data_IF_949535919501
#
_entry.id   IF_949535919501
#
_cell.length_a   1.000
_cell.length_b   1.000
_cell.length_c   1.000
_cell.angle_alpha   90.00
_cell.angle_beta   90.00
_cell.angle_gamma   90.00
#
_symmetry.space_group_name_H-M   'P 1'
#
loop_
_entity.id
_entity.type
_entity.pdbx_description
1 polymer ?
#
# COMPACT_ATOMS: atom_id res chain seq x y z
N UNK A 1 -25.96 -18.20 -44.21
CA UNK A 1 -24.86 -18.50 -45.25
C UNK A 1 -23.92 -17.62 -45.01
N UNK A 2 -22.68 -18.86 -44.48
CA UNK A 2 -21.00 -18.09 -44.64
C UNK A 2 -20.38 -18.33 -46.08
N UNK A 3 -20.32 -17.25 -46.67
CA UNK A 3 -19.73 -17.20 -47.98
C UNK A 3 -19.58 -15.11 -47.60
N UNK A 4 -17.97 -14.97 -48.33
CA UNK A 4 -16.98 -15.02 -48.08
C UNK A 4 -15.99 -14.03 -48.19
N UNK A 5 -15.08 -14.79 -46.83
CA UNK A 5 -14.07 -13.94 -46.69
C UNK A 5 -12.81 -13.85 -47.51
N UNK A 6 -12.32 -13.34 -48.54
CA UNK A 6 -11.57 -13.33 -49.00
C UNK A 6 -9.82 -13.93 -48.87
N UNK A 7 -9.59 -14.76 -48.96
CA UNK A 7 -8.16 -15.50 -48.40
C UNK A 7 -7.35 -13.98 -48.02
N UNK A 8 -6.54 -14.05 -47.21
CA UNK A 8 -5.69 -12.84 -47.27
C UNK A 8 -4.24 -13.66 -48.36
N UNK A 9 -3.84 -12.63 -48.79
CA UNK A 9 -2.57 -12.61 -50.06
C UNK A 9 -1.67 -13.36 -49.20
N UNK A 10 -1.26 -14.80 -49.83
CA UNK A 10 0.23 -15.24 -49.38
C UNK A 10 1.45 -14.68 -49.46
N UNK A 11 1.38 -12.98 -49.71
CA UNK A 11 3.01 -12.26 -49.90
C UNK A 11 2.04 -10.77 -49.67
N UNK A 12 2.80 -9.45 -48.66
CA UNK A 12 2.38 -8.66 -48.72
C UNK A 12 2.36 -8.05 -50.65
N UNK A 13 1.66 -7.25 -50.50
CA UNK A 13 1.65 -6.70 -52.05
C UNK A 13 2.68 -5.09 -52.06
N UNK A 14 3.51 -4.92 -53.32
CA UNK A 14 4.68 -3.83 -53.44
C UNK A 14 3.48 -2.73 -54.09
N UNK A 15 4.10 -1.44 -53.63
CA UNK A 15 3.77 -0.34 -54.31
C UNK A 15 3.54 -0.45 -55.60
N UNK A 16 2.28 0.27 -56.37
CA UNK A 16 1.54 -0.13 -57.71
C UNK A 16 1.15 -0.87 -57.81
N UNK A 17 0.82 -2.26 -57.40
CA UNK A 17 0.07 -3.62 -57.46
C UNK A 17 -1.05 -3.62 -57.49
N UNK A 18 -1.79 -2.66 -56.63
CA UNK A 18 -2.92 -2.64 -55.99
C UNK A 18 -3.79 -1.27 -56.82
N UNK A 19 -4.75 -1.70 -57.80
CA UNK A 19 -5.44 -0.96 -58.36
C UNK A 19 -6.66 -0.55 -57.43
N UNK A 20 -6.75 0.82 -56.82
CA UNK A 20 -7.77 1.19 -55.40
C UNK A 20 -8.87 1.57 -56.67
N UNK A 21 -9.98 0.80 -56.50
CA UNK A 21 -11.49 1.19 -57.76
C UNK A 21 -12.08 1.82 -56.58
N UNK A 22 -12.32 3.06 -57.37
CA UNK A 22 -12.97 4.76 -56.57
C UNK A 22 -14.48 3.79 -55.79
N UNK A 23 -14.64 4.02 -54.51
CA UNK A 23 -15.90 3.34 -54.14
C UNK A 23 -16.69 4.52 -54.18
N UNK A 24 -18.61 4.37 -54.54
CA UNK A 24 -19.18 5.11 -54.94
C UNK A 24 -19.50 6.13 -53.87
N UNK A 25 -19.54 7.37 -54.10
CA UNK A 25 -19.71 8.58 -52.95
C UNK A 25 -21.36 8.43 -52.55
N UNK A 26 -21.66 7.73 -51.34
CA UNK A 26 -22.73 8.06 -50.83
C UNK A 26 -23.12 9.37 -50.26
N UNK A 27 -24.19 10.04 -50.75
CA UNK A 27 -24.23 11.69 -49.93
C UNK A 27 -24.30 11.34 -48.80
N UNK A 28 -23.89 12.69 -47.92
CA UNK A 28 -23.82 12.97 -46.77
C UNK A 28 -25.57 13.77 -46.44
N UNK A 29 -25.96 13.35 -45.15
CA UNK A 29 -26.71 14.32 -44.70
C UNK A 29 -26.51 15.66 -44.74
N UNK A 30 -27.49 16.25 -44.81
CA UNK A 30 -27.72 17.97 -44.61
C UNK A 30 -27.74 17.96 -43.42
N UNK A 31 -26.56 18.47 -42.72
CA UNK A 31 -27.02 18.84 -41.24
C UNK A 31 -26.14 19.96 -41.21
N UNK A 32 -26.49 20.62 -40.04
CA UNK A 32 -26.03 22.48 -40.35
C UNK A 32 -24.54 22.67 -39.77
N UNK A 33 -24.00 23.60 -40.19
CA UNK A 33 -22.65 24.47 -39.69
C UNK A 33 -21.84 24.12 -38.75
N UNK A 34 -20.38 23.83 -40.02
CA UNK A 34 -18.91 23.89 -39.42
C UNK A 34 -18.51 22.49 -38.73
N UNK A 35 -17.90 21.53 -39.19
CA UNK A 35 -16.73 20.34 -38.93
C UNK A 35 -15.78 20.58 -39.98
N UNK A 36 -14.61 20.51 -39.40
CA UNK A 36 -13.63 20.64 -40.28
C UNK A 36 -12.60 19.27 -40.24
N UNK A 37 -13.54 18.48 -40.72
CA UNK A 37 -12.67 16.97 -40.87
C UNK A 37 -11.38 16.56 -39.63
N UNK A 38 -10.91 16.53 -38.87
CA UNK A 38 -9.59 15.62 -38.39
C UNK A 38 -10.40 14.63 -37.29
N UNK A 39 -9.60 13.73 -37.95
CA UNK A 39 -9.98 12.48 -36.93
C UNK A 39 -9.48 12.18 -35.85
N UNK A 40 -10.64 12.48 -34.95
CA UNK A 40 -9.63 12.23 -33.68
C UNK A 40 -8.91 10.91 -33.39
N UNK A 41 -8.24 10.69 -33.08
CA UNK A 41 -7.73 9.80 -32.08
C UNK A 41 -8.60 9.24 -30.81
N UNK A 42 -9.14 8.14 -30.65
CA UNK A 42 -9.37 8.36 -29.19
C UNK A 42 -8.35 8.12 -27.98
N UNK A 43 -8.12 9.53 -27.72
CA UNK A 43 -7.70 9.98 -26.56
C UNK A 43 -7.61 9.12 -25.29
N UNK A 44 -7.32 8.02 -24.53
CA UNK A 44 -7.87 7.79 -23.63
C UNK A 44 -7.62 8.53 -22.95
N UNK A 45 -8.45 9.85 -22.41
CA UNK A 45 -7.98 10.57 -21.41
C UNK A 45 -7.76 10.09 -19.73
N UNK A 46 -6.95 10.38 -19.45
CA UNK A 46 -6.60 9.60 -17.94
C UNK A 46 -7.88 10.33 -17.25
N UNK A 47 -8.43 9.14 -16.61
CA UNK A 47 -9.85 9.58 -15.87
C UNK A 47 -9.79 10.75 -14.92
N UNK A 48 -10.60 11.84 -15.76
CA UNK A 48 -11.01 13.19 -15.14
C UNK A 48 -11.79 13.40 -14.20
N UNK A 49 -11.17 12.58 -13.02
CA UNK A 49 -12.43 12.78 -11.65
C UNK A 49 -11.37 13.55 -10.40
N UNK A 50 -10.93 14.75 -11.25
CA UNK A 50 -11.13 15.74 -9.93
C UNK A 50 -12.44 16.26 -9.45
N UNK A 51 -12.55 15.29 -8.11
CA UNK A 51 -13.27 15.66 -6.78
C UNK A 51 -12.77 17.32 -6.21
N UNK A 52 -14.20 18.29 -6.15
CA UNK A 52 -14.30 19.08 -5.46
C UNK A 52 -13.61 19.12 -4.67
N UNK A 53 -12.34 20.00 -4.63
CA UNK A 53 -11.33 20.68 -2.83
C UNK A 53 -12.71 20.22 -1.97
N UNK A 54 -12.30 19.46 -0.90
CA UNK A 54 -12.66 19.34 0.39
C UNK A 54 -14.18 18.46 0.88
N UNK A 55 -14.92 17.74 -0.37
CA UNK A 55 -16.46 16.78 -0.34
C UNK A 55 -15.76 15.11 -0.30
N UNK A 56 -15.80 14.60 1.06
CA UNK A 56 -15.47 13.14 0.70
C UNK A 56 -16.22 12.77 -0.16
N UNK A 57 -15.79 11.56 -1.13
CA UNK A 57 -16.38 10.92 -2.01
C UNK A 57 -17.38 9.70 -1.48
N UNK A 58 -18.51 9.58 -2.25
CA UNK A 58 -19.63 8.59 -1.50
C UNK A 58 -18.57 7.21 -1.36
N UNK A 59 -17.82 6.61 -2.53
CA UNK A 59 -16.83 5.52 -2.30
C UNK A 59 -16.40 5.17 -1.22
N UNK A 60 -15.68 6.48 -0.95
CA UNK A 60 -14.85 6.35 0.60
C UNK A 60 -15.60 6.10 1.67
N UNK A 61 -16.99 6.28 1.74
CA UNK A 61 -18.24 5.88 2.50
C UNK A 61 -17.81 4.36 3.29
N UNK A 62 -17.50 4.57 4.39
CA UNK A 62 -17.14 3.23 5.24
C UNK A 62 -18.49 3.18 6.36
N UNK A 63 -19.37 1.93 6.66
CA UNK A 63 -19.91 1.82 8.28
C UNK A 63 -18.62 1.92 9.09
N UNK A 64 -19.04 2.58 10.22
CA UNK A 64 -18.04 1.61 11.47
C UNK A 64 -18.39 0.64 11.98
N UNK A 65 -17.18 0.30 12.27
CA UNK A 65 -17.74 -1.28 13.16
C UNK A 65 -18.24 -1.06 14.26
N UNK A 66 -19.23 -1.89 14.75
CA UNK A 66 -20.04 -2.17 16.22
C UNK A 66 -20.07 -3.74 16.08
N UNK A 67 -20.20 -4.28 17.60
CA UNK A 67 -20.58 -5.52 17.66
C UNK A 67 -19.75 -6.55 18.74
N UNK A 68 -20.51 -7.35 19.23
CA UNK A 68 -19.25 -7.51 19.84
C UNK A 68 -18.01 -8.50 20.38
N UNK A 69 -17.92 -8.86 19.18
CA UNK A 69 -16.59 -9.46 18.79
C UNK A 69 -15.10 -8.22 18.47
N UNK A 70 -15.91 -6.86 18.11
CA UNK A 70 -14.61 -5.52 18.42
C UNK A 70 -14.78 -5.10 19.89
N UNK A 71 -15.74 -5.26 20.61
CA UNK A 71 -15.95 -4.64 22.29
C UNK A 71 -14.46 -5.96 22.74
N UNK A 72 -14.60 -7.69 22.50
CA UNK A 72 -14.26 -8.24 23.59
C UNK A 72 -12.28 -8.09 22.82
N UNK A 73 -11.85 -7.63 21.23
CA UNK A 73 -11.08 -7.56 21.03
C UNK A 73 -10.26 -6.00 21.35
N UNK A 74 -11.22 -5.07 22.16
CA UNK A 74 -11.20 -3.79 22.10
C UNK A 74 -10.42 -3.95 24.13
N UNK A 75 -11.47 -4.34 24.71
CA UNK A 75 -11.21 -4.72 25.75
C UNK A 75 -10.00 -5.30 26.23
N UNK A 76 -9.46 -6.45 25.28
CA UNK A 76 -8.51 -7.44 25.24
C UNK A 76 -6.80 -6.66 25.14
N UNK A 77 -6.81 -5.59 24.44
CA UNK A 77 -5.61 -4.80 23.74
C UNK A 77 -5.86 -3.75 25.04
N UNK A 78 -6.74 -3.17 25.68
CA UNK A 78 -6.52 -2.44 27.13
C UNK A 78 -6.04 -3.28 28.00
N UNK A 79 -6.78 -4.29 28.33
CA UNK A 79 -6.57 -5.39 29.59
C UNK A 79 -4.56 -5.45 29.14
N UNK A 80 -4.19 -6.03 28.41
CA UNK A 80 -2.93 -6.10 28.07
C UNK A 80 -1.95 -5.08 27.99
N UNK A 81 -2.31 -3.61 28.27
CA UNK A 81 -1.98 -2.45 28.06
C UNK A 81 -1.00 -2.02 26.46
N UNK A 82 -1.62 -2.62 25.20
CA UNK A 82 -1.34 -2.90 24.30
C UNK A 82 -1.62 -1.57 23.44
N UNK A 83 -0.75 -1.36 22.38
CA UNK A 83 -1.29 -0.48 20.81
C UNK A 83 -1.85 -1.31 20.01
N UNK A 84 -2.47 -0.71 19.58
CA UNK A 84 -2.96 -1.06 17.68
C UNK A 84 -3.15 -0.05 16.83
N UNK A 85 -2.26 -0.18 15.68
CA UNK A 85 -2.44 1.13 14.56
C UNK A 85 -3.86 0.76 14.47
N UNK A 86 -4.76 -0.03 14.48
CA UNK A 86 -5.79 0.22 14.30
C UNK A 86 -7.07 1.49 14.49
N UNK A 87 -6.59 0.88 16.04
CA UNK A 87 -7.18 2.13 16.91
C UNK A 87 -6.82 3.73 17.00
N UNK A 88 -5.46 3.78 16.81
CA UNK A 88 -4.58 4.74 16.52
C UNK A 88 -5.38 5.43 15.63
N UNK A 89 -5.01 5.04 14.03
CA UNK A 89 -5.33 5.18 12.56
C UNK A 89 -6.92 5.54 12.46
N UNK A 90 -7.77 5.22 13.21
CA UNK A 90 -8.76 4.97 13.65
C UNK A 90 -9.65 4.53 12.29
N UNK A 91 -8.98 2.92 11.86
CA UNK A 91 -9.01 2.54 10.34
C UNK A 91 -10.13 2.07 10.10
N UNK A 92 -10.76 2.07 8.96
CA UNK A 92 -11.84 2.45 8.23
C UNK A 92 -12.20 0.72 8.53
N UNK A 93 -11.10 -0.61 8.59
CA UNK A 93 -11.62 -1.81 8.42
C UNK A 93 -11.13 -2.94 9.31
N UNK A 94 -11.52 -2.07 10.57
CA UNK A 94 -10.69 -3.13 11.63
C UNK A 94 -12.20 -4.44 11.95
N UNK A 95 -13.05 -3.82 11.46
CA UNK A 95 -14.48 -5.25 12.43
C UNK A 95 -14.11 -6.32 11.11
N UNK A 96 -13.41 -5.81 9.61
CA UNK A 96 -13.57 -6.95 8.64
C UNK A 96 -12.12 -7.54 9.44
N UNK A 97 -11.05 -7.06 9.55
CA UNK A 97 -9.94 -7.65 9.86
C UNK A 97 -9.85 -8.84 10.88
N UNK A 98 -10.50 -7.95 12.18
CA UNK A 98 -11.06 -8.69 13.37
C UNK A 98 -11.78 -9.93 13.46
N UNK A 99 -12.55 -9.84 12.42
CA UNK A 99 -13.63 -10.60 12.23
C UNK A 99 -12.68 -11.91 11.27
N UNK A 100 -11.68 -11.51 10.85
CA UNK A 100 -11.20 -12.52 10.04
C UNK A 100 -9.67 -13.34 10.49
N UNK A 101 -9.86 -12.75 11.91
CA UNK A 101 -8.70 -13.44 12.66
C UNK A 101 -7.07 -13.01 12.31
N UNK A 102 -7.20 -11.32 12.49
CA UNK A 102 -6.35 -10.95 11.66
C UNK A 102 -6.35 -9.41 13.04
N UNK A 103 -4.79 -9.28 13.19
CA UNK A 103 -4.69 -8.16 13.95
C UNK A 103 -3.58 -7.91 13.82
N UNK A 104 -3.79 -6.20 14.41
CA UNK A 104 -2.21 -5.26 13.70
C UNK A 104 -2.02 -4.90 15.00
N UNK A 105 -0.48 -5.09 15.92
CA UNK A 105 -0.42 -4.53 16.91
C UNK A 105 0.71 -3.74 16.43
N UNK A 106 0.99 -2.71 17.52
CA UNK A 106 1.95 -1.59 17.34
C UNK A 106 2.59 -1.44 18.84
N UNK A 107 4.04 -1.93 18.79
CA UNK A 107 4.75 -2.51 19.75
C UNK A 107 5.53 -1.13 19.84
N UNK A 108 6.47 -0.65 21.13
CA UNK A 108 7.49 0.13 21.32
C UNK A 108 6.60 1.18 21.88
N UNK A 109 5.40 1.16 21.79
CA UNK A 109 4.53 2.28 22.46
C UNK A 109 3.49 2.89 22.01
N UNK A 110 3.05 4.17 22.00
CA UNK A 110 2.21 5.08 20.75
C UNK A 110 2.78 6.67 20.48
N UNK A 111 4.26 6.75 21.13
CA UNK A 111 4.78 7.70 20.94
C UNK A 111 6.03 8.21 19.67
N UNK A 112 5.96 8.33 18.80
CA UNK A 112 7.66 8.32 17.60
C UNK A 112 8.32 9.00 17.69
N UNK A 113 9.18 8.90 17.69
CA UNK A 113 10.29 10.31 17.60
C UNK A 113 10.58 10.96 16.18
N UNK A 114 9.60 10.33 15.34
CA UNK A 114 9.47 11.06 13.63
C UNK A 114 8.14 11.80 13.72
N UNK A 115 7.91 12.39 12.53
CA UNK A 115 6.76 13.90 12.68
C UNK A 115 6.63 13.45 11.22
N UNK A 116 5.89 12.01 10.86
CA UNK A 116 5.22 11.73 9.48
C UNK A 116 4.37 13.03 8.90
N UNK A 117 3.86 13.76 8.02
CA UNK A 117 2.89 14.84 7.89
C UNK A 117 1.87 14.14 7.54
N UNK A 118 1.69 12.48 7.48
CA UNK A 118 0.25 11.93 7.19
C UNK A 118 -0.35 11.04 8.43
N UNK A 119 0.49 10.45 9.49
CA UNK A 119 0.55 10.00 10.10
C UNK A 119 -0.14 10.57 11.74
N UNK A 120 -1.43 9.63 12.03
CA UNK A 120 -2.21 10.19 13.33
C UNK A 120 -1.35 9.76 14.59
N UNK A 121 -0.25 8.93 14.85
CA UNK A 121 0.45 8.62 15.92
C UNK A 121 1.50 10.04 16.70
N UNK A 122 1.25 9.97 18.04
CA UNK A 122 2.12 10.98 18.45
C UNK A 122 3.25 10.97 18.20
N UNK A 123 3.97 12.29 18.06
CA UNK A 123 5.37 12.49 18.11
C UNK A 123 6.04 12.88 19.45
N UNK A 124 7.20 12.82 19.76
CA UNK A 124 7.61 12.87 21.01
C UNK A 124 8.92 12.16 21.29
N UNK A 125 9.39 12.66 22.23
CA UNK A 125 10.74 11.31 22.45
C UNK A 125 10.07 10.62 23.96
N UNK A 126 10.09 9.20 23.72
CA UNK A 126 9.44 8.12 24.67
C UNK A 126 10.45 8.70 25.69
N UNK A 127 9.87 8.64 27.11
CA UNK A 127 10.97 8.87 28.58
C UNK A 127 10.92 7.51 29.32
N UNK A 128 10.55 6.47 28.72
CA UNK A 128 10.67 5.39 29.11
C UNK A 128 11.11 4.30 28.07
N UNK A 129 12.33 3.85 28.84
CA UNK A 129 13.16 2.83 28.42
C UNK A 129 12.29 1.77 27.11
N UNK A 130 12.78 0.82 26.58
CA UNK A 130 12.04 -0.32 26.41
C UNK A 130 11.15 -1.40 27.39
N UNK A 131 9.99 -1.47 26.94
CA UNK A 131 9.49 -2.65 27.70
C UNK A 131 9.53 -3.85 27.27
N UNK A 132 10.65 -4.37 27.87
CA UNK A 132 11.27 -5.88 27.75
C UNK A 132 9.90 -7.18 27.29
N UNK A 133 8.84 -6.76 28.34
CA UNK A 133 7.76 -7.85 28.89
C UNK A 133 6.62 -7.56 27.36
N UNK A 134 7.11 -6.59 26.28
CA UNK A 134 6.25 -6.08 25.65
C UNK A 134 5.62 -7.62 24.71
N UNK A 135 6.48 -7.75 24.04
CA UNK A 135 6.21 -9.65 23.63
C UNK A 135 5.97 -10.13 23.81
N UNK A 136 6.00 -10.81 25.26
CA UNK A 136 5.07 -12.02 26.15
C UNK A 136 3.82 -11.57 25.88
N UNK A 137 3.15 -10.37 26.36
CA UNK A 137 1.74 -9.46 26.12
C UNK A 137 1.06 -9.67 24.84
N UNK A 138 2.26 -9.42 23.49
CA UNK A 138 1.44 -9.36 22.64
C UNK A 138 0.68 -11.02 22.31
N UNK A 139 2.05 -12.00 22.24
CA UNK A 139 1.79 -13.28 22.31
C UNK A 139 0.47 -14.31 23.15
N UNK A 140 0.46 -13.56 24.79
CA UNK A 140 -0.87 -13.58 25.00
C UNK A 140 -2.12 -13.15 24.54
N UNK A 141 -1.97 -11.79 23.85
CA UNK A 141 -3.30 -11.34 23.51
C UNK A 141 -3.55 -12.02 21.89
N UNK A 142 -2.55 -12.67 21.53
CA UNK A 142 -2.66 -13.06 19.80
C UNK A 142 -3.47 -14.58 20.37
N UNK A 143 -2.97 -15.15 21.36
CA UNK A 143 -3.24 -16.59 21.70
C UNK A 143 -5.07 -16.64 22.28
N UNK A 144 -4.91 -15.72 22.80
CA UNK A 144 -6.79 -15.18 23.92
C UNK A 144 -7.13 -15.30 22.65
N UNK A 145 -7.03 -14.16 21.67
CA UNK A 145 -7.38 -13.69 20.60
C UNK A 145 -7.88 -15.06 19.13
N UNK A 146 -7.34 -15.97 19.31
CA UNK A 146 -7.14 -17.19 18.15
C UNK A 146 -6.79 -16.51 17.07
N UNK A 147 -5.53 -15.96 17.05
CA UNK A 147 -5.14 -15.14 15.61
C UNK A 147 -4.68 -16.26 15.00
N UNK A 148 -4.95 -15.93 13.66
CA UNK A 148 -3.88 -17.24 12.79
C UNK A 148 -2.82 -16.39 11.56
N UNK A 149 -2.88 -15.31 12.11
CA UNK A 149 -1.97 -14.22 11.11
C UNK A 149 -2.03 -13.23 12.16
N UNK A 150 -0.91 -12.45 11.88
CA UNK A 150 -0.41 -11.22 13.22
C UNK A 150 0.47 -10.52 12.28
N UNK A 151 0.03 -9.18 12.72
CA UNK A 151 0.99 -8.13 11.65
C UNK A 151 1.45 -7.21 12.90
N UNK A 152 2.89 -6.86 13.03
CA UNK A 152 3.28 -6.08 14.05
C UNK A 152 4.23 -4.80 13.15
N UNK A 153 3.52 -3.65 13.52
CA UNK A 153 4.48 -2.62 13.23
C UNK A 153 4.55 -1.69 14.62
N UNK A 154 5.74 -0.65 15.04
CA UNK A 154 6.39 -0.03 15.64
C UNK A 154 5.76 1.57 15.29
N UNK A 155 6.30 2.00 16.01
CA UNK A 155 6.86 3.54 16.15
C UNK A 155 8.41 3.65 16.44
N UNK A 156 9.04 4.90 15.65
CA UNK A 156 10.31 4.61 15.60
C UNK A 156 10.91 5.23 16.88
N UNK A 157 11.87 4.47 17.04
CA UNK A 157 12.73 4.84 18.35
C UNK A 157 14.24 5.37 17.87
N UNK A 158 13.93 6.38 17.21
CA UNK A 158 15.61 6.89 16.92
C UNK A 158 16.69 7.36 17.94
N UNK A 159 16.00 7.09 19.35
CA UNK A 159 16.65 7.66 20.72
C UNK A 159 17.89 6.21 20.89
N UNK A 160 17.22 5.22 20.00
CA UNK A 160 18.06 3.75 20.35
C UNK A 160 19.00 3.75 19.25
N UNK A 161 20.16 3.17 19.25
CA UNK A 161 20.81 2.32 18.36
C UNK A 161 20.27 1.50 17.30
N UNK A 162 20.11 0.68 18.25
CA UNK A 162 18.89 -0.81 17.50
C UNK A 162 17.75 -0.11 16.77
N UNK A 163 17.06 0.86 17.30
CA UNK A 163 15.73 1.20 17.12
C UNK A 163 14.82 0.41 17.25
N UNK A 164 14.68 -0.65 18.42
CA UNK A 164 14.10 -1.37 18.77
C UNK A 164 13.64 -2.82 18.21
N UNK A 165 14.39 -3.11 17.16
CA UNK A 165 14.88 -4.57 16.64
C UNK A 165 14.97 -5.30 17.65
N UNK A 166 15.30 -5.46 18.46
CA UNK A 166 15.41 -6.91 19.37
C UNK A 166 13.80 -6.96 20.14
N UNK A 167 12.87 -5.98 19.81
CA UNK A 167 11.40 -5.94 20.79
C UNK A 167 10.64 -6.96 19.31
N UNK A 168 11.18 -6.41 18.12
CA UNK A 168 10.46 -7.16 17.06
C UNK A 168 10.91 -8.66 16.35
N UNK A 169 12.36 -8.94 16.80
CA UNK A 169 12.81 -10.31 17.32
C UNK A 169 11.70 -11.48 17.94
N UNK A 170 11.87 -10.94 19.46
CA UNK A 170 11.33 -11.56 20.44
C UNK A 170 9.83 -11.67 20.28
N UNK A 171 9.35 -10.36 19.94
CA UNK A 171 7.60 -11.13 19.36
C UNK A 171 7.08 -11.80 18.14
N UNK A 172 8.19 -11.89 16.81
CA UNK A 172 8.10 -12.74 16.30
C UNK A 172 8.23 -14.10 16.48
N UNK A 173 9.44 -14.33 17.39
CA UNK A 173 9.77 -16.24 17.99
C UNK A 173 8.74 -15.88 18.78
N UNK A 174 8.00 -15.35 19.90
CA UNK A 174 6.95 -15.96 20.41
C UNK A 174 5.40 -16.17 19.90
N UNK A 175 5.40 -15.66 18.45
CA UNK A 175 3.98 -15.80 18.03
C UNK A 175 4.11 -17.10 17.08
N UNK A 176 5.20 -17.24 16.50
CA UNK A 176 5.85 -18.21 15.37
C UNK A 176 5.82 -19.62 16.75
N UNK A 177 6.07 -19.43 17.54
CA UNK A 177 5.65 -20.39 18.58
C UNK A 177 4.45 -20.65 19.42
N UNK A 178 3.27 -19.80 18.57
CA UNK A 178 2.06 -20.05 18.99
C UNK A 178 1.10 -21.05 18.18
N UNK A 179 1.70 -21.18 16.48
CA UNK A 179 2.02 -21.38 15.50
C UNK A 179 1.35 -20.18 14.09
N UNK A 180 1.26 -18.93 14.78
CA UNK A 180 0.84 -17.50 14.11
C UNK A 180 1.79 -17.54 12.93
N UNK A 181 1.00 -16.90 11.53
CA UNK A 181 1.77 -16.07 10.79
C UNK A 181 2.13 -14.93 11.04
N UNK A 182 3.52 -14.44 10.76
CA UNK A 182 3.77 -13.14 10.87
C UNK A 182 4.05 -11.87 10.16
N UNK A 183 3.44 -10.91 9.55
CA UNK A 183 4.12 -10.06 9.09
C UNK A 183 4.45 -8.86 10.09
N UNK A 184 5.80 -8.56 9.29
CA UNK A 184 6.28 -7.23 9.87
C UNK A 184 6.36 -6.10 9.53
N UNK A 185 5.57 -4.94 9.51
CA UNK A 185 5.64 -3.59 9.10
C UNK A 185 6.69 -2.64 10.07
N UNK A 186 8.16 -2.78 9.17
CA UNK A 186 8.87 -2.25 10.62
C UNK A 186 9.61 -0.46 9.90
N UNK A 187 10.17 0.13 11.23
CA UNK A 187 11.05 1.51 10.96
C UNK A 187 12.08 1.14 9.58
N UNK A 188 12.46 1.94 9.06
CA UNK A 188 13.74 1.94 7.95
C UNK A 188 15.20 1.92 8.91
N UNK A 189 15.07 2.00 10.40
CA UNK A 189 16.00 1.65 11.60
C UNK A 189 17.08 2.55 11.58
N UNK A 190 16.95 3.91 11.03
CA UNK A 190 17.92 4.46 10.19
C UNK A 190 19.11 3.88 9.27
N UNK A 191 18.80 3.06 8.43
CA UNK A 191 19.41 2.18 7.46
C UNK A 191 20.20 1.48 9.02
N UNK A 192 20.28 1.23 9.40
CA UNK A 192 21.15 0.10 10.59
C UNK A 192 20.95 -1.00 10.04
N UNK A 193 22.33 -1.90 9.51
CA UNK A 193 21.77 -2.77 8.85
C UNK A 193 22.19 -4.14 9.74
N UNK A 194 22.36 -4.33 11.03
CA UNK A 194 22.46 -4.63 11.99
C UNK A 194 21.23 -4.80 12.43
N UNK A 195 20.30 -3.66 12.64
CA UNK A 195 18.75 -3.99 13.68
C UNK A 195 17.98 -4.43 12.40
N UNK A 196 18.26 -4.04 10.90
CA UNK A 196 17.44 -4.97 9.89
C UNK A 196 17.75 -6.13 10.05
N UNK A 197 19.55 -6.57 10.01
CA UNK A 197 19.36 -8.41 10.55
C UNK A 197 18.63 -9.16 11.32
N UNK A 198 19.10 -8.78 12.95
CA UNK A 198 17.92 -8.34 13.76
C UNK A 198 16.60 -9.59 13.61
N UNK A 199 16.26 -8.58 12.81
CA UNK A 199 14.70 -8.22 12.21
C UNK A 199 14.70 -9.86 10.79
N UNK A 200 15.62 -9.96 10.38
CA UNK A 200 15.46 -10.60 9.16
C UNK A 200 15.68 -12.38 9.88
N UNK A 201 16.82 -12.27 11.17
CA UNK A 201 16.77 -13.78 11.49
C UNK A 201 15.99 -14.70 12.48
N UNK A 202 14.74 -13.55 12.77
CA UNK A 202 13.58 -13.57 13.16
C UNK A 202 12.53 -14.53 12.05
N UNK A 203 13.10 -14.34 10.88
CA UNK A 203 12.34 -14.78 10.19
C UNK A 203 10.79 -14.82 9.88
N UNK A 204 10.52 -13.32 9.99
CA UNK A 204 9.15 -13.22 9.51
C UNK A 204 8.61 -13.95 8.01
N UNK A 205 7.17 -13.69 8.45
CA UNK A 205 6.58 -14.87 6.64
C UNK A 205 6.67 -13.44 5.51
N UNK A 206 6.43 -12.17 6.42
CA UNK A 206 6.04 -11.43 5.28
C UNK A 206 7.17 -10.06 5.76
N UNK A 207 8.10 -9.47 5.39
CA UNK A 207 8.60 -8.47 5.34
C UNK A 207 8.31 -7.24 4.95
N UNK A 208 7.74 -6.10 5.61
CA UNK A 208 7.00 -5.16 5.17
C UNK A 208 7.80 -3.73 5.58
N UNK A 209 8.34 -3.00 4.55
CA UNK A 209 8.95 -1.49 5.13
C UNK A 209 7.95 -0.65 3.70
N UNK A 210 6.93 0.06 3.79
CA UNK A 210 6.15 1.40 3.31
C UNK A 210 7.38 2.23 3.09
N UNK A 211 7.42 2.86 1.44
CA UNK A 211 8.02 3.69 1.24
C UNK A 211 7.05 4.99 1.04
N UNK A 212 5.70 4.32 0.86
CA UNK A 212 4.36 5.58 1.61
C UNK A 212 4.45 6.51 0.57
N UNK A 213 5.17 6.98 -0.27
CA UNK A 213 5.32 8.37 -1.66
C UNK A 213 6.32 8.67 -2.69
N UNK A 214 6.15 9.01 -3.61
CA UNK A 214 7.17 9.15 -4.40
C UNK A 214 8.39 10.52 -4.03
N UNK A 215 9.30 10.07 -4.86
CA UNK A 215 11.13 10.69 -4.30
C UNK A 215 10.60 12.13 -4.11
N UNK A 216 9.70 12.84 -5.10
CA UNK A 216 9.65 14.30 -5.36
C UNK A 216 8.81 14.31 -4.12
N UNK A 217 7.53 14.13 -3.31
CA UNK A 217 7.48 14.16 -2.07
C UNK A 217 7.89 13.88 -0.61
N UNK A 218 8.71 12.74 -1.04
CA UNK A 218 9.37 12.47 -0.08
C UNK A 218 10.12 13.39 1.45
N UNK A 219 10.73 14.69 0.66
CA UNK A 219 10.81 15.32 2.09
C UNK A 219 9.80 16.29 2.86
N UNK A 220 8.75 16.09 2.05
CA UNK A 220 7.39 17.01 2.46
C UNK A 220 6.23 15.88 3.46
N UNK A 221 6.49 14.66 2.98
CA UNK A 221 5.81 13.90 3.55
C UNK A 221 6.58 13.13 4.75
N UNK A 222 7.58 12.77 4.62
CA UNK A 222 8.47 11.78 5.66
C UNK A 222 9.62 12.80 5.96
N UNK A 223 9.44 13.97 6.63
CA UNK A 223 10.94 14.22 6.62
C UNK A 223 12.05 14.24 7.15
N UNK A 224 11.76 12.69 7.69
CA UNK A 224 13.18 12.60 8.83
C UNK A 224 13.32 10.88 8.21
N UNK A 225 12.83 10.31 7.20
CA UNK A 225 12.96 9.53 6.11
C UNK A 225 13.99 9.77 4.71
N UNK A 226 14.90 8.68 4.14
CA UNK A 226 14.75 8.95 2.86
C UNK A 226 14.07 7.78 2.16
N UNK A 227 14.17 8.06 1.02
CA UNK A 227 13.98 6.82 -0.12
C UNK A 227 14.33 5.93 -0.54
N UNK A 228 16.11 6.32 -0.66
CA UNK A 228 16.78 5.28 -1.18
C UNK A 228 16.95 4.54 -0.35
N UNK A 229 17.02 4.85 1.43
CA UNK A 229 17.36 4.14 2.48
C UNK A 229 16.01 3.24 2.44
N UNK A 230 14.70 3.77 2.74
CA UNK A 230 13.67 2.45 2.68
C UNK A 230 13.70 1.32 1.43
N UNK A 231 14.18 1.88 -0.04
CA UNK A 231 14.91 0.77 -0.41
C UNK A 231 15.50 0.31 -0.37
N UNK A 232 16.95 0.57 -0.11
CA UNK A 232 17.53 -0.40 0.08
C UNK A 232 17.05 -1.54 1.80
N UNK A 233 16.45 -0.88 2.29
CA UNK A 233 16.02 -1.90 3.44
C UNK A 233 15.11 -3.06 2.80
N UNK A 234 14.67 -2.54 1.98
CA UNK A 234 13.18 -3.66 1.22
C UNK A 234 14.72 -4.90 0.42
N UNK A 235 15.50 -4.15 -0.35
CA UNK A 235 16.77 -4.89 -0.95
C UNK A 235 17.47 -6.16 0.20
N UNK A 236 17.82 -5.46 1.35
CA UNK A 236 18.44 -6.17 1.94
C UNK A 236 17.12 -7.35 2.73
N UNK A 237 16.22 -7.16 2.88
CA UNK A 237 15.36 -8.01 3.19
C UNK A 237 14.95 -9.07 2.34
N UNK A 238 15.05 -8.66 1.24
CA UNK A 238 14.79 -9.91 -0.34
C UNK A 238 16.42 -10.73 -0.81
N UNK A 239 17.47 -10.07 -0.37
CA UNK A 239 18.78 -10.16 0.00
C UNK A 239 18.75 -11.82 0.88
N UNK A 240 17.70 -11.72 2.31
CA UNK A 240 17.58 -12.38 3.22
C UNK A 240 16.73 -13.78 2.83
N UNK A 241 16.62 -13.48 1.68
CA UNK A 241 15.44 -14.46 1.12
C UNK A 241 14.17 -14.45 2.47
N UNK A 242 13.51 -13.10 2.46
CA UNK A 242 12.48 -12.81 2.93
C UNK A 242 11.16 -12.21 1.96
N UNK A 243 10.02 -12.69 1.98
CA UNK A 243 8.92 -12.26 1.18
C UNK A 243 8.68 -10.51 1.35
N UNK A 244 8.59 -9.98 0.32
CA UNK A 244 8.79 -8.56 0.80
C UNK A 244 7.59 -7.92 0.34
N UNK A 245 7.50 -6.64 1.15
CA UNK A 245 6.23 -6.00 0.64
C UNK A 245 6.22 -4.53 0.91
N UNK A 246 5.44 -3.45 -0.27
CA UNK A 246 5.91 -2.51 0.42
C UNK A 246 4.55 -1.88 0.41
N UNK A 247 3.83 -0.60 0.63
CA UNK A 247 3.21 0.46 0.52
C UNK A 247 3.21 1.87 -0.20
N UNK A 248 2.36 2.41 -0.97
CA UNK A 248 2.00 3.70 -0.95
C UNK A 248 0.42 4.58 -0.94
N UNK A 249 0.28 5.50 -0.52
CA UNK A 249 -0.72 6.05 -0.36
C UNK A 249 -0.63 7.65 -1.60
N UNK A 250 -1.87 7.48 -2.41
CA UNK A 250 -2.10 8.05 -3.13
C UNK A 250 -3.24 9.69 -2.76
N UNK A 251 -3.25 10.44 -3.28
CA UNK A 251 -3.53 11.28 -2.75
C UNK A 251 -3.02 12.32 -2.51
N UNK A 252 -1.82 12.73 -2.29
CA UNK A 252 -0.78 13.63 -1.66
C UNK A 252 -0.21 14.24 -2.35
N UNK A 253 -0.28 14.27 -3.79
CA UNK A 253 -0.03 15.06 -4.98
C UNK A 253 1.11 14.87 -5.61
N UNK A 254 1.17 13.44 -6.14
CA UNK A 254 2.27 12.64 -6.64
C UNK A 254 1.00 12.20 -8.52
N UNK A 255 2.35 12.43 -9.23
CA UNK A 255 1.63 12.21 -10.84
C UNK A 255 1.53 10.62 -11.40
N UNK A 256 0.68 10.48 -12.11
CA UNK A 256 0.40 9.08 -12.22
C UNK A 256 1.79 8.55 -12.80
N UNK A 257 2.68 9.28 -13.60
CA UNK A 257 4.05 8.60 -14.04
C UNK A 257 5.18 8.33 -12.99
N UNK A 258 4.65 9.39 -12.11
CA UNK A 258 5.84 8.92 -11.08
C UNK A 258 5.10 7.74 -9.88
N UNK A 259 4.25 7.37 -10.16
CA UNK A 259 3.83 5.81 -9.75
C UNK A 259 4.10 5.11 -10.22
N UNK A 260 4.12 5.20 -11.60
CA UNK A 260 4.55 4.29 -12.66
C UNK A 260 6.17 3.73 -12.18
N UNK A 261 7.38 5.39 -12.50
CA UNK A 261 8.27 5.00 -11.81
C UNK A 261 8.91 4.37 -10.32
N UNK A 262 8.09 4.81 -9.84
CA UNK A 262 8.37 3.83 -8.31
C UNK A 262 7.93 2.62 -8.86
N UNK A 263 6.86 2.11 -8.97
CA UNK A 263 6.89 0.16 -9.76
C UNK A 263 7.97 -0.01 -9.96
N UNK A 264 8.38 0.47 -10.72
CA UNK A 264 9.98 0.03 -11.51
C UNK A 264 10.78 -0.37 -10.27
N UNK A 265 10.86 1.23 -9.75
CA UNK A 265 11.86 0.83 -8.62
C UNK A 265 11.85 -1.00 -7.70
N UNK A 266 10.43 -1.09 -7.66
CA UNK A 266 10.22 -1.85 -6.46
C UNK A 266 10.28 -3.33 -7.67
N UNK A 267 9.63 -3.40 -8.80
CA UNK A 267 10.23 -4.31 -9.65
C UNK A 267 11.91 -4.54 -10.03
N UNK A 268 12.71 -3.48 -10.08
CA UNK A 268 14.19 -3.64 -9.70
C UNK A 268 14.63 -4.41 -8.57
N UNK A 269 14.01 -4.49 -7.54
CA UNK A 269 14.33 -4.95 -6.07
C UNK A 269 13.66 -6.28 -6.25
N UNK A 270 12.90 -6.64 -6.83
CA UNK A 270 11.84 -7.70 -6.79
C UNK A 270 11.02 -7.73 -5.68
N UNK A 271 10.32 -7.00 -5.29
CA UNK A 271 9.46 -7.19 -4.35
C UNK A 271 7.91 -7.72 -5.07
N UNK A 272 8.02 -8.66 -3.73
CA UNK A 272 6.79 -9.27 -3.92
C UNK A 272 5.30 -8.75 -3.88
N UNK A 273 5.20 -7.75 -2.95
CA UNK A 273 3.57 -7.58 -2.86
C UNK A 273 3.77 -6.08 -2.58
N UNK A 274 2.97 -5.43 -3.33
CA UNK A 274 2.95 -4.13 -3.24
C UNK A 274 1.08 -3.44 -2.93
N UNK A 275 1.28 -2.89 -2.22
CA UNK A 275 -0.04 -1.95 -1.67
C UNK A 275 -0.26 -0.36 -2.05
N UNK A 276 -1.47 -0.05 -2.78
CA UNK A 276 -1.55 1.32 -3.12
C UNK A 276 -3.19 1.44 -2.28
N UNK A 277 -3.20 2.84 -1.08
CA UNK A 277 -4.17 2.97 -0.51
C UNK A 277 -4.71 4.53 -0.98
N UNK A 278 -5.39 5.02 -0.75
CA UNK A 278 -5.79 6.72 -0.60
C UNK A 278 -5.38 6.97 0.60
N UNK A 279 -4.72 8.05 0.78
CA UNK A 279 -4.49 9.09 1.50
C UNK A 279 -5.59 9.06 2.13
N UNK A 280 -5.94 9.39 3.51
CA UNK A 280 -6.87 9.85 4.33
C UNK A 280 -6.39 10.59 5.64
N UNK A 281 -6.71 12.30 5.39
CA UNK A 281 -6.39 13.33 6.35
C UNK A 281 -7.04 12.80 7.79
N UNK A 282 -5.90 12.71 8.62
CA UNK A 282 -6.19 12.58 10.36
C UNK A 282 -7.15 13.62 10.72
N UNK A 283 -6.62 14.38 10.85
CA UNK A 283 -6.93 15.77 11.61
C UNK A 283 -6.41 17.19 10.38
N UNK A 284 -7.17 18.22 10.86
CA UNK A 284 -6.80 19.79 9.69
C UNK A 284 -5.38 19.64 9.86
N UNK A 285 -4.38 19.66 11.38
CA UNK A 285 -3.25 19.85 10.86
C UNK A 285 -2.36 19.16 10.28
N UNK A 286 -2.48 18.07 9.85
CA UNK A 286 -2.09 17.07 8.72
C UNK A 286 -1.81 17.27 7.41
N UNK A 287 -0.91 16.84 6.69
CA UNK A 287 -1.00 17.05 4.92
C UNK A 287 -2.69 17.10 4.74
N UNK A 288 -2.78 18.13 3.47
CA UNK A 288 -3.96 17.59 2.83
C UNK A 288 -4.06 16.84 2.17
N UNK A 289 -5.46 16.46 1.62
CA UNK A 289 -5.40 15.74 0.03
C UNK A 289 -5.79 16.41 -0.94
N UNK A 290 -4.66 16.59 -1.77
CA UNK A 290 -4.31 16.89 -2.96
C UNK A 290 -5.07 16.58 -3.85
N UNK A 291 -5.65 14.86 -3.77
CA UNK A 291 -6.56 14.13 -4.88
C UNK A 291 -7.34 13.15 -4.00
N UNK A 292 -8.68 12.89 -4.64
CA UNK A 292 -9.47 11.79 -4.43
C UNK A 292 -9.49 10.78 -5.68
N UNK A 293 -8.25 10.00 -5.21
CA UNK A 293 -8.24 9.03 -6.72
C UNK A 293 -9.41 8.11 -6.91
N UNK A 294 -9.83 8.04 -8.16
CA UNK A 294 -11.34 7.12 -8.37
C UNK A 294 -10.58 5.77 -8.24
N UNK A 295 -11.81 5.01 -8.09
CA UNK A 295 -11.43 3.30 -7.82
C UNK A 295 -10.85 2.88 -9.22
N UNK A 296 -11.05 3.28 -10.30
CA UNK A 296 -10.96 2.94 -11.93
C UNK A 296 -9.38 3.36 -12.08
N UNK A 297 -8.99 4.15 -11.46
CA UNK A 297 -7.32 4.30 -11.37
C UNK A 297 -6.44 3.72 -10.51
N UNK A 298 -7.18 3.16 -9.12
CA UNK A 298 -6.74 1.98 -8.17
C UNK A 298 -6.53 0.66 -9.17
N UNK A 299 -8.01 0.23 -9.46
CA UNK A 299 -7.41 -0.37 -10.90
C UNK A 299 -6.64 -1.12 -12.06
N UNK A 300 -6.61 0.26 -12.29
CA UNK A 300 -5.09 0.26 -13.77
C UNK A 300 -4.59 0.03 -12.87
N UNK A 301 -3.93 0.95 -11.86
CA UNK A 301 -2.48 0.70 -10.85
C UNK A 301 -2.48 -0.44 -10.52
N UNK A 302 -3.09 -1.90 -10.55
CA UNK A 302 -3.10 -3.28 -10.06
C UNK A 302 -2.59 -3.79 -12.03
N UNK A 303 -3.04 -3.86 -12.40
CA UNK A 303 -3.31 -4.02 -14.10
C UNK A 303 -1.77 -3.89 -14.46
N UNK A 304 -1.21 -2.41 -14.16
CA UNK A 304 -0.12 -1.98 -14.65
C UNK A 304 0.89 -2.94 -13.71
N UNK A 305 1.05 -2.51 -12.50
CA UNK A 305 2.00 -3.16 -11.48
C UNK A 305 2.22 -4.75 -11.88
N UNK A 306 0.84 -5.31 -11.82
CA UNK A 306 1.27 -7.15 -12.06
C UNK A 306 2.11 -6.95 -13.68
N UNK A 307 1.47 -6.36 -14.80
CA UNK A 307 2.36 -6.29 -15.84
C UNK A 307 3.60 -5.78 -16.06
N UNK A 308 4.17 -4.88 -15.15
CA UNK A 308 5.38 -4.73 -14.67
C UNK A 308 5.87 -5.73 -14.26
N UNK A 309 5.59 -6.62 -13.50
CA UNK A 309 6.48 -8.09 -12.92
C UNK A 309 5.90 -8.22 -11.45
N UNK A 310 5.33 -6.91 -10.38
CA UNK A 310 5.09 -7.14 -9.29
C UNK A 310 4.24 -8.79 -9.00
N UNK A 311 4.27 -9.05 -7.95
CA UNK A 311 3.94 -10.71 -7.82
C UNK A 311 2.33 -10.75 -7.51
N UNK A 312 2.19 -9.71 -6.64
CA UNK A 312 0.64 -8.75 -6.37
C UNK A 312 0.62 -7.54 -6.18
N UNK A 313 -0.36 -6.93 -6.39
CA UNK A 313 -1.02 -5.94 -6.60
C UNK A 313 -2.12 -5.61 -5.48
N UNK A 314 -2.10 -5.30 -4.28
CA UNK A 314 -3.32 -5.11 -3.72
C UNK A 314 -3.54 -3.33 -3.63
N UNK A 315 -4.71 -2.83 -4.21
CA UNK A 315 -5.14 -1.82 -4.33
C UNK A 315 -6.10 -1.26 -4.75
N UNK A 316 -6.99 0.08 -4.17
CA UNK A 316 -8.54 0.22 -3.96
C UNK A 316 -7.86 1.60 -2.99
N UNK A 317 -8.94 2.43 -2.77
CA UNK A 317 -9.43 3.35 -1.58
C UNK A 317 -9.31 3.02 -0.14
N UNK A 318 -9.58 2.06 0.05
CA UNK A 318 -9.62 1.50 1.79
C UNK A 318 -8.30 0.72 1.94
N UNK A 319 -7.40 0.16 1.15
CA UNK A 319 -6.50 -0.32 1.17
C UNK A 319 -5.11 0.22 2.02
N UNK A 320 -5.00 -0.92 3.05
CA UNK A 320 -3.88 -0.38 3.95
C UNK A 320 -3.38 -1.53 3.77
N UNK A 321 -1.65 -0.55 4.41
CA UNK A 321 -0.47 -1.67 4.28
C UNK A 321 -0.52 -3.40 4.85
N UNK A 322 -1.84 -3.87 5.97
CA UNK A 322 -2.28 -4.74 6.97
C UNK A 322 -3.67 -5.46 6.48
N UNK A 323 -4.35 -4.76 5.19
CA UNK A 323 -5.91 -5.35 4.72
C UNK A 323 -5.47 -5.87 4.23
N UNK A 324 -6.01 -7.39 4.45
CA UNK A 324 -6.09 -8.66 3.90
C UNK A 324 -4.77 -8.97 4.22
N UNK A 325 -4.19 -9.06 4.60
CA UNK A 325 -2.54 -9.58 4.95
C UNK A 325 -2.33 -10.72 4.96
N UNK A 326 -3.34 -11.72 5.42
CA UNK A 326 -3.27 -13.23 5.47
C UNK A 326 -3.44 -13.39 4.06
N UNK A 327 -3.70 -12.84 3.36
CA UNK A 327 -3.83 -13.35 1.83
C UNK A 327 -2.42 -13.25 0.66
N UNK A 328 -1.35 -12.38 1.74
CA UNK A 328 -0.27 -12.30 0.91
C UNK A 328 0.65 -13.58 1.49
N UNK A 329 0.77 -14.34 2.74
CA UNK A 329 1.68 -14.79 2.85
C UNK A 329 1.93 -15.76 1.44
#
# INVERSE_FOLDING_TARGET
>A
MLSDVPESPARPFKPGEIELKRAPKEPLAPGGDGDTGLLELPVIEPPRVANARGKRPDWLRVKLPYGPTYKQVADLVEQHQLHTVCQSARCPNMGECWSAGTATFMILGNVCTRSCGFCAVMTGRPDAGLDWDEPRRVAEAAEKMRLKHVVITSVNRDEREDGGAPIFAETIERLHALGCTVEVLTPDFRGNREACQMVFDARPDVFNHNVETVPRLYRRVRPQAHYQRSLDVLRWAKEAGLRTKSGIMVGLGETQDEVLALMDDFVAIGLDVMTIGQYLQPTKMHLPVEEFVHPDVFRWYKEVGEAKGLGHVESGPLVRSSYHAERHV
#
